data_IF_831145289219
#
_entry.id   IF_831145289219
#
_cell.length_a   1.000
_cell.length_b   1.000
_cell.length_c   1.000
_cell.angle_alpha   90.00
_cell.angle_beta   90.00
_cell.angle_gamma   90.00
#
_symmetry.space_group_name_H-M   'P 1'
#
loop_
_entity.id
_entity.type
_entity.pdbx_description
1 polymer ?
#
# COMPACT_ATOMS: atom_id res chain seq x y z
N UNK A 1 33.94 -33.36 38.10
CA UNK A 1 34.12 -32.44 36.82
C UNK A 1 32.68 -32.58 36.34
N UNK A 2 31.57 -31.61 36.99
CA UNK A 2 30.38 -31.76 36.10
C UNK A 2 30.48 -30.92 34.53
N UNK A 3 30.26 -31.72 33.55
CA UNK A 3 29.58 -31.42 32.34
C UNK A 3 28.06 -31.05 32.18
N UNK A 4 28.48 -29.63 32.10
CA UNK A 4 27.09 -28.94 32.16
C UNK A 4 26.85 -28.57 30.29
N UNK A 5 25.84 -29.13 30.03
CA UNK A 5 26.21 -29.44 28.52
C UNK A 5 24.81 -28.21 27.60
N UNK A 6 25.52 -27.30 27.00
CA UNK A 6 24.93 -25.95 26.56
C UNK A 6 23.08 -26.34 26.36
N UNK A 7 22.69 -25.49 27.16
CA UNK A 7 21.07 -25.24 26.67
C UNK A 7 21.29 -24.81 25.09
N UNK A 8 20.15 -25.66 24.20
CA UNK A 8 20.27 -25.07 23.30
C UNK A 8 18.84 -23.91 22.74
N UNK A 9 19.92 -23.08 22.86
CA UNK A 9 19.11 -21.61 22.14
C UNK A 9 18.01 -22.20 21.10
N UNK A 10 16.71 -21.90 21.78
CA UNK A 10 15.06 -22.13 20.91
C UNK A 10 15.24 -21.12 20.02
N UNK A 11 15.83 -21.49 18.84
CA UNK A 11 15.12 -20.39 17.29
C UNK A 11 13.85 -20.24 17.97
N UNK A 12 13.89 -19.02 17.94
CA UNK A 12 12.18 -18.53 18.77
C UNK A 12 11.70 -18.89 16.46
N UNK A 13 10.62 -19.17 16.48
CA UNK A 13 10.05 -19.40 15.06
C UNK A 13 9.36 -17.79 14.90
N UNK A 14 9.99 -17.64 13.60
CA UNK A 14 9.26 -16.14 13.67
C UNK A 14 7.28 -16.01 13.58
N UNK A 15 6.86 -15.44 13.77
CA UNK A 15 5.11 -15.45 14.19
C UNK A 15 4.84 -15.77 12.69
N UNK A 16 3.84 -16.09 12.87
CA UNK A 16 2.61 -17.03 12.17
C UNK A 16 2.08 -15.59 11.85
N UNK A 17 1.68 -15.31 10.92
CA UNK A 17 0.98 -14.56 10.12
C UNK A 17 -0.16 -14.88 8.77
N UNK A 18 -1.15 -14.08 9.46
CA UNK A 18 -2.55 -14.60 8.58
C UNK A 18 -2.27 -13.14 7.33
N UNK A 19 -2.35 -13.41 5.78
CA UNK A 19 -2.58 -12.85 5.06
C UNK A 19 -3.49 -12.49 4.31
N UNK A 20 -4.90 -11.32 3.90
CA UNK A 20 -6.05 -11.54 3.15
C UNK A 20 -5.45 -10.80 2.02
N UNK A 21 -5.99 -10.88 0.62
CA UNK A 21 -5.77 -10.54 0.05
C UNK A 21 -4.89 -10.90 -1.38
N UNK A 22 -4.07 -11.94 -0.72
CA UNK A 22 -2.47 -12.58 -1.14
C UNK A 22 -2.69 -12.69 -2.76
N UNK A 23 -3.95 -12.49 -3.59
CA UNK A 23 -4.27 -12.49 -4.94
C UNK A 23 -4.00 -10.98 -5.52
N UNK A 24 -4.36 -10.25 -4.83
CA UNK A 24 -4.09 -8.75 -5.62
C UNK A 24 -2.56 -8.22 -5.61
N UNK A 25 -2.10 -7.35 -6.46
CA UNK A 25 -1.05 -6.59 -6.61
C UNK A 25 -0.04 -6.63 -5.20
N UNK A 26 -0.42 -5.89 -4.11
CA UNK A 26 0.26 -5.78 -3.26
C UNK A 26 0.72 -6.75 -2.43
N UNK A 27 -0.65 -7.87 -2.11
CA UNK A 27 -0.81 -9.17 -1.74
C UNK A 27 0.49 -10.10 -1.52
N UNK A 28 0.32 -10.47 -3.32
CA UNK A 28 1.16 -11.29 -4.35
C UNK A 28 2.67 -10.84 -3.98
N UNK A 29 2.94 -9.38 -3.68
CA UNK A 29 4.45 -9.47 -3.64
C UNK A 29 4.67 -9.69 -2.17
N UNK A 30 3.62 -9.65 -0.83
CA UNK A 30 3.88 -10.03 0.15
C UNK A 30 4.09 -11.10 0.72
N UNK A 31 3.58 -11.95 -0.20
CA UNK A 31 3.25 -13.48 -0.15
C UNK A 31 4.75 -14.04 -0.77
N UNK A 32 5.23 -13.52 -1.61
CA UNK A 32 6.78 -13.89 -2.02
C UNK A 32 7.61 -13.21 -0.89
N UNK A 33 7.90 -12.48 -0.42
CA UNK A 33 8.95 -11.76 0.12
C UNK A 33 8.83 -11.73 1.49
N UNK A 34 7.59 -12.01 2.19
CA UNK A 34 8.04 -11.90 4.00
C UNK A 34 8.71 -13.78 3.81
N UNK A 35 7.71 -14.73 3.72
CA UNK A 35 8.40 -15.82 3.63
C UNK A 35 10.32 -15.93 3.86
N UNK A 36 10.47 -15.14 2.62
CA UNK A 36 12.37 -14.88 2.45
C UNK A 36 12.81 -13.98 3.88
N UNK A 37 12.12 -13.71 4.62
CA UNK A 37 12.07 -12.61 6.12
C UNK A 37 12.05 -13.76 7.17
N UNK A 38 11.85 -15.06 6.89
CA UNK A 38 11.36 -16.29 8.09
C UNK A 38 10.30 -16.29 8.22
N UNK A 39 9.56 -15.27 8.46
CA UNK A 39 7.75 -15.26 8.39
C UNK A 39 6.97 -16.44 8.21
N UNK A 40 6.20 -17.20 8.81
CA UNK A 40 5.10 -17.96 7.92
C UNK A 40 3.97 -17.44 7.55
N UNK A 41 3.11 -17.74 6.65
CA UNK A 41 2.39 -17.41 5.97
C UNK A 41 1.20 -18.35 6.30
N UNK A 42 -0.32 -17.82 6.62
CA UNK A 42 -1.75 -18.43 6.21
C UNK A 42 -2.04 -17.85 5.49
N UNK A 43 -2.16 -17.92 4.33
CA UNK A 43 -3.18 -17.20 3.32
C UNK A 43 -4.89 -17.54 3.80
N UNK A 44 -5.03 -16.21 3.99
CA UNK A 44 -6.79 -16.18 4.15
C UNK A 44 -7.47 -15.85 2.04
N UNK A 45 -7.91 -17.02 1.77
CA UNK A 45 -8.69 -16.78 0.67
C UNK A 45 -10.69 -16.96 0.76
N UNK A 46 -10.63 -16.18 -0.51
CA UNK A 46 -12.35 -16.14 -0.60
C UNK A 46 -12.73 -17.18 -1.15
N UNK A 47 -12.20 -17.95 -2.27
CA UNK A 47 -12.04 -19.39 -3.02
C UNK A 47 -10.97 -20.15 -3.17
N UNK A 48 -11.01 -21.32 -3.06
CA UNK A 48 -9.46 -21.87 -3.45
C UNK A 48 -8.73 -21.37 -4.55
N UNK A 49 -7.92 -21.44 -4.55
CA UNK A 49 -6.98 -20.32 -5.51
C UNK A 49 -5.17 -21.35 -5.49
N UNK A 50 -4.55 -21.61 -6.44
CA UNK A 50 -3.64 -21.95 -6.34
C UNK A 50 -2.37 -21.04 -6.00
N UNK A 51 -1.73 -21.35 -4.87
CA UNK A 51 -0.47 -20.61 -4.16
C UNK A 51 0.42 -21.51 -4.45
N UNK A 52 2.15 -20.62 -4.00
CA UNK A 52 3.42 -21.14 -4.10
C UNK A 52 3.51 -21.75 -3.53
N UNK A 53 3.74 -23.24 -3.41
CA UNK A 53 4.35 -24.66 -3.02
C UNK A 53 4.46 -24.51 -1.84
N UNK A 54 4.54 -24.78 -0.32
CA UNK A 54 4.58 -24.26 1.13
C UNK A 54 4.13 -23.11 1.33
N UNK A 55 2.78 -22.95 1.28
CA UNK A 55 2.06 -21.76 1.56
C UNK A 55 0.84 -22.34 2.33
N UNK A 56 0.57 -22.37 3.74
CA UNK A 56 -0.34 -22.61 4.23
C UNK A 56 -1.35 -21.98 3.80
N UNK A 57 -2.93 -22.79 3.55
CA UNK A 57 -4.29 -21.38 3.76
C UNK A 57 -5.22 -21.71 4.09
N UNK A 58 -6.39 -21.05 4.82
CA UNK A 58 -7.76 -21.29 4.70
C UNK A 58 -8.83 -20.60 3.94
N UNK A 59 -9.74 -21.49 3.49
CA UNK A 59 -10.95 -20.43 2.70
C UNK A 59 -11.57 -20.23 3.25
N UNK A 60 -11.89 -18.89 3.83
CA UNK A 60 -13.33 -18.02 5.08
C UNK A 60 -14.27 -17.62 3.87
N UNK A 61 -14.34 -18.14 2.34
CA UNK A 61 -15.51 -17.00 1.85
C UNK A 61 -14.70 -15.55 1.67
N UNK A 62 -16.07 -14.91 1.58
CA UNK A 62 -16.59 -13.46 1.51
C UNK A 62 -16.09 -12.51 2.81
N UNK A 63 -15.21 -12.19 2.94
CA UNK A 63 -14.91 -11.27 3.95
C UNK A 63 -16.39 -10.12 4.59
N UNK A 64 -17.77 -9.99 3.84
CA UNK A 64 -18.39 -9.63 4.15
C UNK A 64 -19.33 -10.52 4.66
N UNK A 65 -19.11 -11.93 4.65
CA UNK A 65 -20.20 -13.07 5.47
C UNK A 65 -18.88 -14.29 5.23
N UNK A 66 -17.88 -13.99 6.13
CA UNK A 66 -16.88 -14.76 6.58
C UNK A 66 -17.51 -16.49 7.40
N UNK A 67 -16.72 -17.38 7.20
CA UNK A 67 -16.77 -18.61 7.67
C UNK A 67 -15.44 -19.06 8.03
N UNK A 68 -15.72 -20.18 8.97
CA UNK A 68 -14.24 -20.65 9.23
C UNK A 68 -13.17 -19.85 9.82
N UNK A 69 -13.52 -18.56 10.42
CA UNK A 69 -12.62 -17.70 11.12
C UNK A 69 -11.76 -17.90 11.95
N UNK A 70 -12.57 -18.88 13.32
CA UNK A 70 -11.91 -19.21 14.73
C UNK A 70 -10.78 -20.22 14.13
N UNK A 71 -10.80 -21.63 13.09
CA UNK A 71 -9.97 -22.19 12.81
C UNK A 71 -8.87 -21.23 11.77
N UNK A 72 -9.49 -20.50 11.09
CA UNK A 72 -8.37 -19.71 9.89
C UNK A 72 -7.75 -18.70 10.88
N UNK A 73 -7.82 -18.30 12.28
CA UNK A 73 -7.21 -17.35 13.09
C UNK A 73 -6.75 -18.20 14.58
N UNK A 74 -6.44 -19.64 13.82
CA UNK A 74 -5.97 -20.35 15.46
C UNK A 74 -4.61 -20.11 15.39
N UNK A 75 -3.70 -20.05 16.48
CA UNK A 75 -2.64 -19.89 16.80
C UNK A 75 -1.79 -18.39 15.54
N UNK A 76 -2.25 -17.70 15.11
CA UNK A 76 -1.99 -16.27 14.43
C UNK A 76 -1.41 -15.31 15.02
N UNK A 77 -0.10 -15.16 15.07
CA UNK A 77 0.28 -13.89 16.09
C UNK A 77 -0.05 -12.65 15.42
N UNK A 78 0.09 -12.80 14.30
CA UNK A 78 -0.35 -11.12 13.41
C UNK A 78 -1.45 -11.60 12.31
N UNK A 79 -1.77 -10.30 11.80
CA UNK A 79 -2.68 -10.10 10.33
C UNK A 79 -2.12 -8.86 9.77
N UNK A 80 -2.07 -9.42 8.57
CA UNK A 80 -1.22 -8.15 7.57
C UNK A 80 -3.29 -8.60 6.54
N UNK A 81 -3.65 -6.98 6.17
CA UNK A 81 -5.13 -7.02 6.06
C UNK A 81 -4.98 -6.03 4.62
N UNK A 82 -5.09 -6.74 3.46
CA UNK A 82 -4.34 -6.41 2.62
C UNK A 82 -5.65 -6.11 1.08
N UNK A 83 -6.62 -6.91 1.61
CA UNK A 83 -7.78 -7.45 1.10
C UNK A 83 -9.01 -5.95 1.01
N UNK A 84 -9.10 -5.35 0.07
CA UNK A 84 -10.28 -4.59 -0.43
C UNK A 84 -10.58 -4.31 -1.68
N UNK A 85 -11.35 -3.46 -1.90
CA UNK A 85 -11.67 -2.55 -3.42
C UNK A 85 -10.71 -1.31 -3.59
N UNK A 86 -10.14 -1.45 -4.87
CA UNK A 86 -8.85 -0.16 -4.86
C UNK A 86 -9.54 0.98 -5.61
N UNK A 87 -8.96 2.20 -5.42
CA UNK A 87 -9.28 3.23 -5.67
C UNK A 87 -8.88 3.50 -7.77
N UNK A 88 -8.47 2.49 -8.14
CA UNK A 88 -8.30 2.22 -9.75
C UNK A 88 -9.89 1.37 -10.53
N UNK A 89 -11.37 1.09 -9.02
CA UNK A 89 -12.24 0.52 -9.64
C UNK A 89 -13.13 1.53 -9.45
N UNK A 90 -13.16 3.07 -10.26
CA UNK A 90 -13.66 3.94 -9.74
C UNK A 90 -15.02 3.63 -10.28
N UNK A 91 -16.44 4.65 -9.96
CA UNK A 91 -17.59 3.98 -10.38
C UNK A 91 -18.62 3.02 -10.23
N UNK A 92 -17.84 2.16 -8.94
CA UNK A 92 -18.75 1.21 -8.14
C UNK A 92 -19.59 2.39 -7.38
N UNK A 93 -20.45 1.46 -6.53
CA UNK A 93 -21.22 2.70 -5.67
C UNK A 93 -20.67 2.62 -4.41
N UNK A 94 -20.71 3.70 -3.63
CA UNK A 94 -19.85 3.90 -2.52
C UNK A 94 -20.20 3.10 -1.37
N UNK A 95 -21.65 2.65 -1.20
CA UNK A 95 -22.04 0.78 -0.77
C UNK A 95 -21.10 0.25 -0.61
N UNK A 96 -20.84 -0.22 -1.88
CA UNK A 96 -19.79 -1.59 -2.25
C UNK A 96 -18.31 -1.22 -1.46
N UNK A 97 -17.51 0.01 -1.57
CA UNK A 97 -16.72 0.90 -0.45
C UNK A 97 -16.94 0.26 0.69
N UNK A 98 -18.25 0.43 0.96
CA UNK A 98 -18.61 1.11 2.85
C UNK A 98 -18.56 -0.72 3.68
N UNK A 99 -18.92 -1.60 2.17
CA UNK A 99 -19.50 -2.69 2.62
C UNK A 99 -18.19 -3.77 2.87
N UNK A 100 -17.27 -3.40 1.95
CA UNK A 100 -16.10 -4.31 1.35
C UNK A 100 -14.67 -3.53 2.35
N UNK A 101 -14.38 -2.16 2.35
CA UNK A 101 -13.60 -1.66 2.71
C UNK A 101 -13.86 -1.87 4.43
N UNK A 102 -15.14 -1.40 4.79
CA UNK A 102 -15.11 -0.35 6.21
C UNK A 102 -15.90 -1.67 7.03
N UNK A 103 -16.66 -2.71 6.80
CA UNK A 103 -17.65 -3.33 7.36
C UNK A 103 -16.93 -4.59 7.84
N UNK A 104 -16.42 -5.10 6.47
CA UNK A 104 -15.97 -6.37 6.76
C UNK A 104 -14.34 -6.43 6.68
N UNK A 105 -13.72 -5.19 7.04
CA UNK A 105 -12.32 -4.77 7.93
C UNK A 105 -12.52 -4.71 9.44
N UNK A 106 -13.79 -4.18 9.66
CA UNK A 106 -14.08 -4.28 11.01
C UNK A 106 -14.74 -5.42 11.54
N UNK A 107 -15.54 -6.49 11.27
CA UNK A 107 -15.86 -7.49 11.10
C UNK A 107 -14.76 -8.62 11.14
N UNK A 108 -13.57 -8.32 10.46
CA UNK A 108 -12.67 -9.44 10.42
C UNK A 108 -11.52 -9.08 11.89
N UNK A 109 -11.22 -7.76 12.03
CA UNK A 109 -10.33 -7.25 13.17
C UNK A 109 -11.52 -7.52 14.33
N UNK A 110 -12.56 -7.95 14.24
CA UNK A 110 -13.44 -8.46 16.13
C UNK A 110 -12.76 -10.01 15.35
N UNK A 111 -13.13 -10.55 14.63
CA UNK A 111 -12.65 -11.71 14.80
C UNK A 111 -11.19 -12.19 14.96
N UNK A 112 -10.18 -11.39 15.10
CA UNK A 112 -8.75 -11.50 14.96
C UNK A 112 -8.68 -11.12 16.77
N UNK A 113 -9.60 -10.24 17.15
CA UNK A 113 -9.67 -9.88 18.88
C UNK A 113 -9.90 -11.09 19.27
N UNK A 114 -10.98 -11.67 19.12
CA UNK A 114 -11.30 -12.95 19.47
C UNK A 114 -10.56 -13.77 19.33
N UNK A 115 -9.79 -14.22 18.53
CA UNK A 115 -8.81 -15.19 18.36
C UNK A 115 -7.32 -14.81 18.66
N UNK A 116 -7.80 -13.87 19.72
CA UNK A 116 -6.19 -12.86 20.66
C UNK A 116 -5.25 -13.14 19.43
N UNK A 117 -4.96 -12.21 18.48
CA UNK A 117 -4.08 -11.92 17.71
C UNK A 117 -3.46 -10.68 18.26
N UNK A 118 -2.02 -10.78 18.13
CA UNK A 118 -1.02 -9.95 18.52
C UNK A 118 -1.31 -8.27 18.29
N UNK A 119 -0.85 -8.47 16.71
CA UNK A 119 -1.15 -7.04 16.12
C UNK A 119 -2.00 -7.06 14.89
N UNK A 120 -2.60 -6.40 14.22
CA UNK A 120 -3.10 -6.26 12.67
C UNK A 120 -3.11 -5.26 12.41
N UNK A 121 -1.92 -5.31 11.46
CA UNK A 121 -1.81 -4.73 9.94
C UNK A 121 -2.84 -3.92 9.27
N UNK A 122 -3.19 -3.02 9.00
CA UNK A 122 -4.38 -2.95 8.03
C UNK A 122 -3.30 -1.91 6.81
N UNK A 123 -3.55 -2.15 5.37
CA UNK A 123 -3.23 -1.35 4.26
C UNK A 123 -4.22 -0.34 4.45
N UNK A 124 -4.04 0.64 4.47
CA UNK A 124 -4.90 2.05 4.24
C UNK A 124 -4.04 2.29 2.86
N UNK A 125 -4.89 3.99 3.12
CA UNK A 125 -4.51 4.18 1.64
C UNK A 125 -3.80 5.92 2.28
N UNK A 126 -3.12 6.79 1.64
CA UNK A 126 -2.62 8.08 1.66
C UNK A 126 -4.36 8.96 1.42
N UNK A 127 -5.14 8.02 0.93
CA UNK A 127 -7.06 8.70 0.88
C UNK A 127 -7.73 8.62 1.81
N UNK A 128 -7.25 8.06 2.81
CA UNK A 128 -7.96 8.06 4.02
C UNK A 128 -7.68 9.18 4.47
N UNK A 129 -6.30 10.18 4.28
CA UNK A 129 -6.71 11.54 4.72
C UNK A 129 -7.01 12.50 3.66
N UNK A 130 -7.01 12.48 2.91
CA UNK A 130 -6.92 13.39 2.25
C UNK A 130 -7.85 12.87 0.55
N UNK A 131 -7.93 13.88 -0.79
CA UNK A 131 -8.35 14.06 -1.41
C UNK A 131 -7.28 12.89 -2.71
N UNK A 132 -7.46 13.08 -4.06
CA UNK A 132 -6.10 13.01 -5.35
C UNK A 132 -5.44 14.30 -4.47
N UNK A 133 -5.72 15.20 -4.06
CA UNK A 133 -4.66 16.38 -4.15
C UNK A 133 -4.54 16.76 -2.50
N UNK A 134 -3.46 17.61 -2.29
CA UNK A 134 -3.26 18.18 -0.93
C UNK A 134 -2.65 19.28 -1.16
N UNK A 135 -2.81 20.24 -0.26
CA UNK A 135 -2.28 21.60 0.38
C UNK A 135 -1.44 21.04 1.11
N UNK A 136 0.01 21.55 0.82
CA UNK A 136 1.20 21.23 1.77
C UNK A 136 1.67 19.78 1.45
N UNK A 137 2.46 19.47 2.91
CA UNK A 137 2.66 17.99 3.20
C UNK A 137 1.62 17.22 3.98
N UNK A 138 1.20 16.39 4.05
CA UNK A 138 0.14 15.18 4.70
C UNK A 138 1.25 14.91 5.86
N UNK A 139 0.94 15.01 7.29
CA UNK A 139 1.47 14.25 8.30
C UNK A 139 0.54 13.81 9.48
N UNK A 140 0.50 12.38 9.80
CA UNK A 140 -0.27 11.80 10.82
C UNK A 140 -0.97 13.03 12.01
N UNK A 141 -0.80 13.65 11.76
CA UNK A 141 -1.46 14.98 12.78
C UNK A 141 -2.25 15.70 12.26
N UNK A 142 -2.76 15.77 10.71
CA UNK A 142 -3.32 16.69 10.26
C UNK A 142 -5.03 15.76 9.98
N UNK A 143 -5.58 16.50 10.44
CA UNK A 143 -6.82 16.26 10.20
C UNK A 143 -7.38 15.37 8.99
N UNK A 144 -8.08 13.86 8.81
CA UNK A 144 -8.28 13.53 7.74
C UNK A 144 -9.30 14.23 7.03
N UNK A 145 -9.55 14.50 6.00
CA UNK A 145 -10.42 15.11 4.90
C UNK A 145 -10.74 14.41 3.90
N UNK A 146 -10.67 13.39 3.55
CA UNK A 146 -11.11 12.55 2.39
C UNK A 146 -12.58 12.99 1.10
N UNK A 147 -12.09 12.92 0.27
CA UNK A 147 -12.90 13.52 -1.08
C UNK A 147 -13.95 12.45 -1.58
N UNK A 148 -13.61 11.34 -1.62
CA UNK A 148 -14.05 10.54 -1.91
C UNK A 148 -14.37 8.67 -1.50
N UNK A 149 -15.31 8.34 -2.25
CA UNK A 149 -15.92 6.93 -1.48
C UNK A 149 -14.71 6.33 -1.27
N UNK A 150 -13.52 6.14 -1.82
CA UNK A 150 -12.81 5.27 -0.97
C UNK A 150 -12.07 5.56 -0.24
N UNK A 151 -11.15 6.89 -0.30
CA UNK A 151 -11.14 7.42 0.97
C UNK A 151 -11.55 7.12 2.64
N UNK A 152 -12.98 8.00 2.03
CA UNK A 152 -14.12 7.60 3.36
C UNK A 152 -14.10 6.34 3.65
N UNK A 153 -14.25 5.32 2.73
CA UNK A 153 -14.38 3.70 3.67
C UNK A 153 -13.24 3.26 3.89
N UNK A 154 -11.89 4.06 3.96
CA UNK A 154 -10.49 3.51 4.59
C UNK A 154 -10.68 4.30 6.03
N UNK A 155 -11.08 5.57 5.72
CA UNK A 155 -11.01 6.00 7.03
C UNK A 155 -12.18 5.29 8.32
N UNK A 156 -12.94 5.24 7.71
CA UNK A 156 -13.80 4.63 8.09
C UNK A 156 -13.23 3.21 8.89
N UNK A 157 -12.79 2.36 8.15
CA UNK A 157 -12.35 1.25 8.50
C UNK A 157 -10.96 1.76 9.64
N UNK A 158 -10.16 2.68 9.37
CA UNK A 158 -9.11 2.99 10.46
C UNK A 158 -10.12 3.30 11.73
N UNK A 159 -11.02 4.09 11.85
CA UNK A 159 -12.16 4.69 13.29
C UNK A 159 -12.51 2.93 13.80
N UNK A 160 -13.02 2.46 12.77
CA UNK A 160 -13.34 1.04 13.63
C UNK A 160 -12.55 0.18 14.26
N UNK A 161 -11.10 -0.12 13.42
CA UNK A 161 -9.85 -0.46 14.60
C UNK A 161 -10.06 -0.25 15.70
N UNK A 162 -9.84 1.40 15.83
CA UNK A 162 -9.74 2.12 16.88
C UNK A 162 -10.73 1.89 18.08
N UNK A 163 -11.79 0.90 17.84
CA UNK A 163 -12.74 0.45 18.34
C UNK A 163 -12.56 -0.80 18.92
N UNK A 164 -11.20 -1.30 18.67
CA UNK A 164 -11.26 -2.50 19.05
C UNK A 164 -10.51 -2.48 20.06
N UNK A 165 -10.10 -3.88 21.12
CA UNK A 165 -8.79 -3.78 21.68
C UNK A 165 -7.18 -4.33 21.70
N UNK A 166 -7.59 -4.99 19.88
CA UNK A 166 -6.40 -4.86 19.23
C UNK A 166 -4.85 -4.03 19.29
N UNK A 167 -3.94 -4.65 19.15
CA UNK A 167 -2.93 -3.68 18.81
C UNK A 167 -2.83 -3.54 17.42
N UNK A 168 -3.81 -2.33 16.80
CA UNK A 168 -3.47 -2.43 15.19
C UNK A 168 -2.70 -1.42 14.91
N UNK A 169 -2.41 -1.39 13.75
CA UNK A 169 -1.55 0.09 12.63
C UNK A 169 -2.27 -0.07 11.79
N UNK A 170 -2.54 0.88 11.05
CA UNK A 170 -3.31 1.52 9.53
C UNK A 170 -2.07 1.77 8.89
N UNK A 171 -1.43 1.18 7.69
CA UNK A 171 -0.36 2.18 7.07
C UNK A 171 -0.92 3.04 6.01
N UNK A 172 -1.01 4.04 5.81
CA UNK A 172 -1.39 4.70 5.03
C UNK A 172 -0.41 5.08 3.48
N UNK A 173 -0.64 3.86 2.69
CA UNK A 173 0.49 3.81 1.58
C UNK A 173 -0.10 4.81 0.62
N UNK A 174 1.08 5.54 0.23
CA UNK A 174 1.23 6.59 -1.09
C UNK A 174 0.81 6.08 -2.24
N UNK A 175 0.89 6.80 -3.49
CA UNK A 175 0.90 5.60 -4.53
C UNK A 175 1.78 4.87 -4.84
N UNK A 176 1.76 2.78 -4.55
CA UNK A 176 2.49 2.43 -4.67
C UNK A 176 2.98 1.86 -5.76
N UNK A 177 4.17 1.61 -6.39
CA UNK A 177 4.67 1.06 -7.72
C UNK A 177 5.39 -0.39 -7.52
N UNK A 178 5.30 -0.81 -8.40
CA UNK A 178 6.68 -2.40 -8.97
C UNK A 178 6.04 -3.14 -9.60
N UNK A 179 6.71 -4.41 -10.05
CA UNK A 179 6.49 -5.16 -10.60
C UNK A 179 5.01 -5.29 -10.60
N UNK A 180 3.89 -5.74 -12.32
CA UNK A 180 3.02 -6.20 -12.41
C UNK A 180 1.70 -4.88 -12.07
N UNK A 181 2.03 -3.52 -11.47
CA UNK A 181 1.49 -2.48 -11.11
C UNK A 181 0.47 -2.00 -12.41
N UNK A 182 -1.23 -1.72 -12.21
CA UNK A 182 -2.11 -1.40 -12.77
C UNK A 182 -2.20 0.28 -12.52
N UNK A 183 -3.36 0.14 -13.65
CA UNK A 183 -4.46 1.97 -12.96
C UNK A 183 -3.08 2.84 -13.28
N UNK A 184 -2.97 3.84 -12.85
CA UNK A 184 -2.33 5.20 -13.25
C UNK A 184 -0.87 5.03 -13.31
N UNK A 185 -0.35 4.24 -12.48
CA UNK A 185 1.15 3.91 -12.99
C UNK A 185 1.42 3.18 -13.72
N UNK A 186 0.58 2.45 -14.66
CA UNK A 186 0.69 1.43 -15.70
C UNK A 186 0.64 2.41 -17.21
N UNK A 187 -0.37 3.39 -16.64
CA UNK A 187 -0.53 4.30 -17.78
C UNK A 187 0.76 5.61 -17.75
N UNK A 188 0.98 5.67 -17.01
CA UNK A 188 2.65 6.49 -16.95
C UNK A 188 3.69 5.84 -17.50
N UNK A 189 3.89 4.18 -17.22
CA UNK A 189 4.73 3.19 -17.81
C UNK A 189 4.87 3.37 -19.12
N UNK A 190 3.50 3.10 -19.83
CA UNK A 190 3.11 3.63 -21.09
C UNK A 190 3.69 4.38 -22.09
N UNK A 191 3.26 5.77 -21.22
CA UNK A 191 4.06 7.17 -21.55
C UNK A 191 5.46 7.29 -22.00
N UNK A 192 5.84 6.71 -20.85
CA UNK A 192 7.09 6.52 -20.45
C UNK A 192 7.94 5.78 -22.23
N UNK A 193 7.40 4.39 -22.16
CA UNK A 193 7.35 3.78 -23.39
C UNK A 193 7.46 4.57 -25.07
N UNK A 194 6.34 5.65 -24.75
CA UNK A 194 6.03 6.31 -25.99
C UNK A 194 7.96 7.04 -26.48
N UNK A 195 7.53 7.17 -27.94
CA UNK A 195 8.59 7.72 -28.62
C UNK A 195 8.70 9.02 -28.65
N UNK A 196 7.56 9.64 -28.19
CA UNK A 196 7.16 11.02 -28.67
C UNK A 196 7.76 12.29 -27.57
N UNK A 197 7.92 12.89 -27.85
CA UNK A 197 8.43 14.33 -26.47
C UNK A 197 7.04 14.50 -25.56
N UNK A 198 7.28 15.05 -24.72
CA UNK A 198 5.84 14.97 -23.68
C UNK A 198 5.47 16.68 -23.08
N UNK A 199 4.67 17.21 -23.23
CA UNK A 199 4.40 18.60 -22.92
C UNK A 199 4.35 18.89 -21.47
N UNK A 200 5.01 17.92 -20.13
CA UNK A 200 5.27 17.76 -19.08
C UNK A 200 6.25 18.44 -17.87
N UNK A 201 7.00 19.06 -18.52
CA UNK A 201 8.06 19.90 -18.54
C UNK A 201 7.86 20.88 -17.20
N UNK A 202 6.38 21.36 -17.82
CA UNK A 202 5.80 22.55 -17.01
C UNK A 202 4.97 22.21 -15.74
N UNK A 203 4.62 21.28 -15.47
CA UNK A 203 4.29 20.76 -14.13
C UNK A 203 5.26 20.72 -12.99
N UNK A 204 4.53 21.01 -11.92
CA UNK A 204 5.70 21.81 -10.52
C UNK A 204 4.67 20.23 -9.69
N UNK A 205 3.68 19.94 -10.01
CA UNK A 205 3.29 18.94 -8.95
C UNK A 205 3.86 18.00 -8.75
N UNK A 206 3.89 17.61 -7.31
CA UNK A 206 5.07 16.80 -6.72
C UNK A 206 4.10 15.88 -5.96
N UNK A 207 4.35 14.43 -6.12
CA UNK A 207 3.66 13.05 -5.46
C UNK A 207 4.58 12.14 -5.01
N UNK A 208 4.48 11.92 -3.56
CA UNK A 208 4.40 10.81 -3.14
C UNK A 208 4.28 9.55 -4.00
N UNK A 209 5.23 8.45 -3.91
CA UNK A 209 5.47 6.98 -4.53
C UNK A 209 5.66 6.22 -3.24
N UNK A 210 5.34 4.74 -3.62
CA UNK A 210 5.58 4.11 -2.43
C UNK A 210 6.67 2.71 -2.98
N UNK A 211 7.57 2.49 -3.38
CA UNK A 211 8.45 0.86 -3.83
C UNK A 211 7.64 -0.24 -2.79
N UNK A 212 7.21 -0.83 -3.68
CA UNK A 212 6.69 -2.57 -3.18
C UNK A 212 7.66 -3.23 -2.34
N UNK A 213 9.22 -2.74 -2.47
CA UNK A 213 10.28 -3.10 -1.35
C UNK A 213 10.56 -2.74 -0.42
N UNK A 214 9.60 -1.14 -0.24
CA UNK A 214 9.91 -0.10 1.05
C UNK A 214 8.82 -0.27 1.65
N UNK A 215 7.67 -0.73 1.08
CA UNK A 215 6.49 -1.03 1.12
C UNK A 215 6.83 -2.26 2.37
N UNK A 216 7.30 -3.48 1.97
CA UNK A 216 8.01 -4.62 2.68
C UNK A 216 8.59 -4.36 4.01
N UNK A 217 9.12 -3.35 3.71
CA UNK A 217 10.29 -3.29 4.83
C UNK A 217 9.73 -2.29 5.89
N UNK A 218 8.11 -1.97 5.70
CA UNK A 218 7.43 -1.26 6.61
C UNK A 218 6.34 -2.22 6.77
N UNK A 219 6.26 -3.38 6.51
CA UNK A 219 5.37 -4.25 7.01
C UNK A 219 6.04 -5.17 7.80
N UNK A 220 7.33 -5.18 7.87
CA UNK A 220 8.74 -6.42 7.95
C UNK A 220 8.36 -4.94 9.41
N UNK A 221 8.93 -3.83 9.86
CA UNK A 221 9.21 -2.95 10.74
C UNK A 221 7.78 -2.91 12.02
N UNK A 222 6.67 -2.75 11.36
CA UNK A 222 5.60 -2.73 12.21
C UNK A 222 5.63 -4.32 12.79
N UNK A 223 5.77 -5.14 12.53
CA UNK A 223 5.68 -5.99 12.75
C UNK A 223 6.45 -6.74 13.52
N UNK A 224 7.47 -6.18 14.07
CA UNK A 224 8.71 -6.53 14.58
C UNK A 224 8.51 -5.67 16.59
N UNK A 225 8.16 -4.20 15.69
CA UNK A 225 7.84 -3.29 17.12
C UNK A 225 7.28 -3.84 18.36
N UNK A 226 7.53 -4.14 19.44
CA UNK A 226 7.01 -4.85 20.51
C UNK A 226 5.92 -3.91 21.08
N UNK A 227 6.21 -2.69 21.33
CA UNK A 227 4.60 -1.34 21.86
C UNK A 227 4.17 -1.30 21.04
N UNK A 228 2.87 -1.56 21.70
CA UNK A 228 1.05 -1.22 21.10
C UNK A 228 1.39 0.06 20.31
N UNK A 229 0.84 0.07 18.79
CA UNK A 229 0.90 1.45 17.81
C UNK A 229 -0.32 2.03 18.07
N UNK A 230 -1.37 1.37 17.93
CA UNK A 230 -2.78 1.95 17.84
C UNK A 230 -2.69 3.49 16.91
N UNK A 231 -2.21 3.36 15.84
CA UNK A 231 -2.53 4.35 15.13
C UNK A 231 -2.22 4.52 13.43
N UNK A 232 -2.45 5.44 13.32
CA UNK A 232 -2.44 5.14 11.36
C UNK A 232 -0.61 5.56 11.30
N UNK A 233 0.04 5.35 10.20
CA UNK A 233 1.66 5.55 9.74
C UNK A 233 1.09 5.62 8.49
N UNK A 234 1.76 6.59 7.99
CA UNK A 234 2.26 7.22 6.66
C UNK A 234 3.58 6.67 5.98
N UNK A 235 3.35 5.73 5.16
CA UNK A 235 4.14 4.95 4.06
C UNK A 235 4.76 5.25 2.71
N UNK A 236 5.40 6.35 2.40
CA UNK A 236 5.90 7.22 1.64
C UNK A 236 7.22 6.68 1.14
N UNK A 237 7.93 6.92 0.00
CA UNK A 237 9.29 7.22 -0.51
C UNK A 237 9.79 8.17 -0.10
N UNK A 238 10.76 8.54 0.84
CA UNK A 238 11.44 10.02 1.72
C UNK A 238 11.24 11.08 0.42
N UNK A 239 11.45 11.09 -0.71
CA UNK A 239 11.61 12.20 -1.75
C UNK A 239 10.12 12.02 -2.67
N UNK A 240 9.29 12.90 -2.89
CA UNK A 240 8.22 13.18 -3.71
C UNK A 240 8.89 13.49 -4.86
N UNK A 241 7.79 13.32 -6.53
CA UNK A 241 8.39 13.74 -7.98
C UNK A 241 7.84 14.34 -8.90
N UNK A 242 7.83 15.11 -9.78
CA UNK A 242 7.12 15.73 -10.25
C UNK A 242 7.08 14.56 -11.41
N UNK A 243 5.48 14.97 -12.36
CA UNK A 243 5.54 14.09 -13.40
C UNK A 243 6.52 14.18 -14.18
N UNK A 244 6.80 15.09 -14.58
CA UNK A 244 8.31 14.99 -15.37
C UNK A 244 9.53 14.30 -14.95
N UNK A 245 9.87 14.52 -13.60
CA UNK A 245 10.76 13.84 -13.23
C UNK A 245 10.70 12.39 -13.09
N UNK A 246 9.45 11.55 -12.57
CA UNK A 246 8.96 10.39 -12.55
C UNK A 246 9.31 9.66 -13.95
N UNK A 247 8.65 10.60 -15.52
CA UNK A 247 8.96 9.65 -16.48
C UNK A 247 10.24 9.59 -16.95
N UNK A 248 11.10 10.72 -16.54
CA UNK A 248 12.35 11.16 -16.69
C UNK A 248 13.41 9.94 -16.43
N UNK A 249 13.09 9.38 -15.43
CA UNK A 249 13.45 8.29 -14.53
C UNK A 249 12.96 6.94 -15.26
N UNK A 250 11.94 6.77 -15.40
CA UNK A 250 11.78 5.77 -16.37
C UNK A 250 11.88 5.76 -17.52
N UNK A 251 12.49 6.59 -18.38
CA UNK A 251 12.77 6.89 -19.92
C UNK A 251 14.46 6.73 -19.53
N UNK A 252 15.16 7.25 -18.50
CA UNK A 252 16.39 6.68 -18.05
C UNK A 252 16.61 5.07 -17.70
N UNK A 253 15.39 4.61 -17.49
CA UNK A 253 15.61 3.37 -16.99
C UNK A 253 15.65 2.37 -18.41
N UNK A 254 14.91 3.15 -19.61
CA UNK A 254 14.86 2.43 -20.68
C UNK A 254 16.24 2.83 -21.79
N UNK A 255 16.81 3.37 -20.79
CA UNK A 255 18.20 4.11 -21.98
C UNK A 255 17.69 5.09 -22.69
N UNK A 256 17.07 6.03 -22.44
CA UNK A 256 16.24 6.97 -23.59
C UNK A 256 16.73 8.62 -22.71
N UNK A 257 16.61 9.94 -23.30
CA UNK A 257 16.69 10.88 -22.76
C UNK A 257 15.19 10.97 -22.65
N UNK A 258 14.76 12.35 -21.42
CA UNK A 258 14.13 12.49 -20.87
C UNK A 258 12.79 12.57 -22.12
N UNK A 259 13.27 14.04 -22.90
CA UNK A 259 12.47 14.34 -24.22
C UNK A 259 11.05 14.60 -23.08
N UNK A 260 11.61 15.87 -22.92
CA UNK A 260 10.05 16.94 -21.93
C UNK A 260 10.62 18.39 -22.33
N UNK A 261 9.43 18.91 -22.74
CA UNK A 261 8.84 20.16 -23.12
C UNK A 261 8.13 21.22 -22.15
N UNK A 262 8.23 22.19 -22.28
CA UNK A 262 7.12 22.89 -21.25
C UNK A 262 6.15 23.63 -22.56
N UNK A 263 5.10 23.57 -21.88
CA UNK A 263 4.41 24.29 -22.02
C UNK A 263 3.03 25.31 -21.15
N UNK A 264 2.69 26.34 -21.30
CA UNK A 264 1.89 26.51 -20.16
C UNK A 264 0.58 26.10 -19.92
N UNK A 265 0.41 26.20 -18.47
CA UNK A 265 -0.42 24.92 -17.57
C UNK A 265 -1.69 25.56 -18.39
N UNK A 266 -1.93 26.71 -19.06
CA UNK A 266 -3.78 27.03 -19.65
C UNK A 266 -3.87 26.12 -20.71
N UNK A 267 -2.85 26.43 -21.52
CA UNK A 267 -2.89 25.60 -22.94
C UNK A 267 -2.98 24.36 -22.85
N UNK A 268 -1.78 23.72 -22.07
CA UNK A 268 -2.05 22.20 -21.86
C UNK A 268 -3.58 21.61 -21.26
N UNK A 269 -4.05 22.92 -20.27
CA UNK A 269 -5.57 22.53 -19.78
C UNK A 269 -6.39 22.16 -20.59
N UNK A 270 -6.30 23.41 -22.11
CA UNK A 270 -7.14 23.58 -23.16
C UNK A 270 -7.17 22.05 -24.06
N UNK A 271 -6.04 21.69 -24.17
CA UNK A 271 -5.68 20.96 -25.20
C UNK A 271 -5.98 19.87 -24.51
N UNK A 272 -6.16 19.55 -23.39
CA UNK A 272 -6.48 17.98 -22.54
C UNK A 272 -8.37 17.90 -22.78
N UNK A 273 -8.71 19.47 -22.72
CA UNK A 273 -10.47 19.37 -22.46
C UNK A 273 -10.61 18.96 -23.48
N UNK A 274 -9.99 19.54 -24.78
CA UNK A 274 -10.38 19.49 -26.40
C UNK A 274 -10.08 18.04 -26.86
N UNK A 275 -9.37 17.66 -26.07
CA UNK A 275 -9.15 16.11 -26.10
C UNK A 275 -10.04 15.07 -25.47
N UNK A 276 -11.19 15.63 -24.71
CA UNK A 276 -12.28 14.74 -24.11
C UNK A 276 -12.15 14.37 -22.46
N UNK A 277 -10.71 14.69 -22.52
CA UNK A 277 -10.43 14.30 -20.82
C UNK A 277 -10.30 15.39 -19.80
N UNK A 278 -12.26 16.05 -19.68
CA UNK A 278 -12.40 16.70 -18.55
C UNK A 278 -12.10 16.52 -17.52
N UNK A 279 -12.54 14.66 -17.10
CA UNK A 279 -12.91 14.68 -15.55
C UNK A 279 -10.80 13.44 -15.35
N UNK A 280 -10.52 13.71 -14.02
CA UNK A 280 -9.43 13.14 -14.02
C UNK A 280 -8.05 13.72 -14.37
N UNK A 281 -7.77 14.84 -14.36
CA UNK A 281 -6.22 15.53 -14.64
C UNK A 281 -6.00 16.49 -13.39
N UNK A 282 -6.89 16.60 -12.37
CA UNK A 282 -6.17 17.27 -11.20
C UNK A 282 -5.44 16.66 -10.39
N UNK A 283 -4.72 15.20 -10.74
CA UNK A 283 -3.75 14.98 -9.99
C UNK A 283 -2.68 15.78 -10.79
N UNK A 284 -2.67 16.21 -12.21
CA UNK A 284 -1.54 16.45 -12.78
C UNK A 284 -0.88 17.78 -12.34
N UNK A 285 -2.15 18.64 -11.96
CA UNK A 285 -1.83 19.86 -11.76
C UNK A 285 -1.66 20.02 -10.10
N UNK A 286 -2.46 19.00 -8.77
CA UNK A 286 -2.48 19.54 -7.38
C UNK A 286 -1.34 18.56 -7.28
N UNK A 287 -0.56 18.63 -5.51
CA UNK A 287 0.42 17.99 -5.35
C UNK A 287 -0.13 16.99 -4.24
N UNK A 288 0.26 15.95 -3.69
CA UNK A 288 -0.20 15.32 -3.21
C UNK A 288 1.20 14.28 -2.34
N UNK A 289 1.58 15.36 -1.33
CA UNK A 289 3.36 15.29 -0.87
C UNK A 289 2.51 14.73 0.91
N UNK A 290 3.30 13.84 1.14
CA UNK A 290 3.68 13.09 2.54
C UNK A 290 4.54 12.49 2.97
N UNK A 291 4.65 12.71 4.50
CA UNK A 291 5.82 12.55 5.33
C UNK A 291 5.80 11.17 6.26
N UNK A 292 6.93 10.59 5.75
CA UNK A 292 6.79 8.92 6.69
C UNK A 292 7.51 9.40 7.73
N UNK A 293 7.68 10.58 7.96
CA UNK A 293 9.09 10.82 9.49
C UNK A 293 8.30 10.24 10.86
N UNK A 294 7.22 9.28 11.00
CA UNK A 294 6.76 9.19 12.13
C UNK A 294 7.16 7.60 11.66
N UNK A 295 7.39 6.83 10.89
CA UNK A 295 7.72 5.65 10.66
C UNK A 295 9.36 5.37 10.52
N UNK A 296 9.78 6.33 10.32
CA UNK A 296 10.79 6.66 10.36
C UNK A 296 11.77 7.01 11.37
N UNK A 297 10.90 7.29 12.79
CA UNK A 297 11.36 7.27 14.12
C UNK A 297 10.96 6.18 14.76
N UNK A 298 10.57 4.48 13.95
CA UNK A 298 10.44 3.37 14.35
C UNK A 298 11.38 2.63 13.60
N UNK A 299 12.35 3.58 13.01
CA UNK A 299 13.74 2.76 12.23
C UNK A 299 13.57 1.91 11.50
N UNK A 300 12.19 2.62 10.18
CA UNK A 300 12.46 2.30 9.02
C UNK A 300 12.98 2.89 8.20
N UNK A 301 13.80 2.24 7.14
CA UNK A 301 14.68 2.49 5.98
C UNK A 301 14.25 2.68 5.21
N UNK A 302 13.94 2.84 3.55
CA UNK A 302 13.61 2.46 2.33
C UNK A 302 14.58 2.03 2.08
N UNK A 303 14.85 1.13 1.31
CA UNK A 303 15.89 0.29 0.30
C UNK A 303 15.98 0.73 -0.68
N UNK A 304 14.82 1.45 -1.84
CA UNK A 304 15.11 1.48 -2.85
C UNK A 304 14.66 3.23 -3.38
N UNK A 305 15.65 3.26 -3.45
CA UNK A 305 15.69 5.31 -4.06
C UNK A 305 14.73 4.95 -5.20
N UNK A 306 13.64 6.65 -5.32
CA UNK A 306 12.41 6.10 -5.93
C UNK A 306 12.87 5.94 -7.47
N UNK A 307 13.35 7.09 -8.15
CA UNK A 307 14.32 6.80 -9.17
C UNK A 307 14.97 6.25 -9.79
N UNK A 308 15.54 5.21 -9.21
CA UNK A 308 15.98 3.86 -9.12
C UNK A 308 15.29 3.31 -9.75
N UNK A 309 14.17 3.01 -8.52
CA UNK A 309 13.25 2.14 -8.44
C UNK A 309 12.49 2.22 -9.84
N UNK A 310 11.85 3.40 -10.39
CA UNK A 310 11.03 3.81 -11.64
C UNK A 310 12.53 3.40 -13.06
N UNK A 311 13.33 3.53 -12.46
CA UNK A 311 14.26 3.39 -13.68
C UNK A 311 14.09 1.51 -14.29
N UNK A 312 14.54 0.59 -12.61
CA UNK A 312 13.96 -0.63 -13.09
C UNK A 312 12.66 -1.17 -13.35
N UNK A 313 11.53 -0.92 -12.89
CA UNK A 313 10.22 -1.19 -13.47
C UNK A 313 10.32 -1.02 -14.73
N UNK A 314 10.80 -0.31 -15.56
CA UNK A 314 10.67 0.01 -16.94
C UNK A 314 11.39 -1.28 -17.52
N UNK A 315 12.48 -1.24 -17.32
CA UNK A 315 13.42 -2.86 -17.75
C UNK A 315 13.15 -3.97 -18.22
N UNK A 316 12.24 -4.76 -17.21
CA UNK A 316 11.37 -5.51 -17.37
C UNK A 316 10.34 -5.76 -18.61
#
# INVERSE_FOLDING_TARGET
MSHTAPKAQKQSLKPLVALTGATGFIGQYLLRELPKRGYRLRVLLRRPTMLPEGCASAVIGDLAKPYNMAEALSDVDAVIHSAGIASTMSGLPEDDYRLFNTEATVKFARAAERARVKRFVFLSSIRAQSGPTADGVLTEEREPRPTDAYGRSKLAAEQGLADTRLDWVALRLALVYGPGVEGNMARLIKLARSPYPLPIAGLKAEHSLLALDNLVEAVDKVLAVQQPLKRPLIVADPKPLTLGAIIAAMRQGLGRRAALFYVPKPLLKSALRAAGHVDGYEPLFGSLVADPSALAKLNWVPRVETRAGLAALVRK
#
